data_IF_615894985279
#
_entry.id   IF_615894985279
#
_cell.length_a   1.000
_cell.length_b   1.000
_cell.length_c   1.000
_cell.angle_alpha   90.00
_cell.angle_beta   90.00
_cell.angle_gamma   90.00
#
_symmetry.space_group_name_H-M   'P 1'
#
loop_
_entity.id
_entity.type
_entity.pdbx_description
1 polymer ?
#
# COMPACT_ATOMS: atom_id res chain seq x y z
N UNK A 1 -25.79 -5.13 -0.69
CA UNK A 1 -24.09 -5.48 -1.08
C UNK A 1 -24.24 -7.33 -1.67
N UNK A 2 -23.44 -6.85 -2.60
CA UNK A 2 -22.76 -8.40 -3.12
C UNK A 2 -21.88 -8.02 -3.73
N UNK A 3 -20.33 -9.62 -2.71
CA UNK A 3 -19.14 -9.78 -3.06
C UNK A 3 -19.11 -10.78 -4.53
N UNK A 4 -17.70 -9.40 -5.26
CA UNK A 4 -17.34 -9.97 -6.54
C UNK A 4 -16.09 -11.01 -6.57
N UNK A 5 -16.42 -11.91 -7.08
CA UNK A 5 -14.70 -12.56 -7.57
C UNK A 5 -14.54 -12.45 -9.01
N UNK A 6 -13.24 -12.10 -9.34
CA UNK A 6 -13.13 -12.53 -10.57
C UNK A 6 -13.58 -10.53 -10.89
N UNK A 7 -13.61 -9.63 -10.21
CA UNK A 7 -13.85 -8.64 -11.14
C UNK A 7 -12.73 -8.18 -12.28
N UNK A 8 -14.32 -7.90 -13.54
CA UNK A 8 -12.98 -7.83 -14.85
C UNK A 8 -11.69 -6.96 -14.92
N UNK A 9 -10.64 -7.05 -15.62
CA UNK A 9 -9.66 -6.31 -15.38
C UNK A 9 -9.67 -4.68 -15.77
N UNK A 10 -10.18 -4.45 -16.41
CA UNK A 10 -10.42 -2.84 -17.15
C UNK A 10 -11.25 -2.00 -15.70
N UNK A 11 -12.59 -2.80 -15.47
CA UNK A 11 -13.46 -2.44 -14.49
C UNK A 11 -12.72 -1.84 -13.23
N UNK A 12 -12.07 -3.67 -12.83
CA UNK A 12 -11.48 -3.41 -11.57
C UNK A 12 -10.00 -2.04 -11.35
N UNK A 13 -9.04 -1.61 -12.55
CA UNK A 13 -7.80 -0.90 -12.78
C UNK A 13 -8.70 0.76 -12.90
N UNK A 14 -9.91 0.62 -13.17
CA UNK A 14 -10.73 2.06 -14.00
C UNK A 14 -10.91 2.49 -12.08
N UNK A 15 -11.45 1.82 -11.43
CA UNK A 15 -12.02 1.79 -9.68
C UNK A 15 -11.01 1.94 -9.16
N UNK A 16 -9.66 1.18 -9.16
CA UNK A 16 -8.33 1.18 -8.34
C UNK A 16 -7.50 2.27 -8.10
N UNK A 17 -7.48 2.61 -9.57
CA UNK A 17 -6.84 4.33 -10.39
C UNK A 17 -7.19 5.29 -10.15
N UNK A 18 -8.54 5.41 -10.26
CA UNK A 18 -9.53 6.60 -9.52
C UNK A 18 -9.77 6.68 -7.84
N UNK A 19 -9.66 5.82 -7.09
CA UNK A 19 -9.56 5.69 -6.12
C UNK A 19 -8.69 6.88 -5.19
N UNK A 20 -9.38 7.66 -4.04
CA UNK A 20 -8.43 8.23 -3.12
C UNK A 20 -7.47 7.49 -2.44
N UNK A 21 -7.33 6.32 -2.22
CA UNK A 21 -6.38 5.37 -1.74
C UNK A 21 -5.63 4.60 -2.36
N UNK A 22 -5.45 5.12 -4.16
CA UNK A 22 -4.70 5.04 -4.98
C UNK A 22 -3.21 3.95 -4.82
N UNK A 23 -2.83 2.57 -5.32
CA UNK A 23 -1.45 2.54 -5.24
C UNK A 23 -1.31 1.51 -6.21
N UNK A 24 0.12 1.79 -6.62
CA UNK A 24 0.11 0.43 -7.66
C UNK A 24 -0.23 -0.75 -7.86
N UNK A 25 0.21 -0.95 -6.44
CA UNK A 25 -0.06 -2.36 -5.92
C UNK A 25 -1.52 -2.70 -5.94
N UNK A 26 -2.43 -2.02 -5.92
CA UNK A 26 -3.51 -2.28 -6.00
C UNK A 26 -4.14 -2.00 -7.26
N UNK A 27 -3.30 -2.37 -8.10
CA UNK A 27 -4.19 -2.59 -9.60
C UNK A 27 -3.54 -4.28 -10.01
N UNK A 28 -4.63 -4.75 -11.29
CA UNK A 28 -4.40 -6.07 -12.02
C UNK A 28 -3.16 -6.40 -12.68
N UNK A 29 -2.18 -5.07 -12.92
CA UNK A 29 -0.89 -4.85 -13.37
C UNK A 29 0.06 -5.68 -11.74
N UNK A 30 -0.28 -4.98 -11.17
CA UNK A 30 1.04 -5.71 -9.80
C UNK A 30 0.94 -7.64 -9.54
N UNK A 31 0.22 -7.80 -10.48
CA UNK A 31 0.06 -9.48 -10.32
C UNK A 31 1.40 -9.84 -11.41
N UNK A 32 1.52 -9.06 -12.48
CA UNK A 32 2.62 -9.34 -13.57
C UNK A 32 3.50 -9.00 -12.99
N UNK A 33 4.22 -7.82 -12.14
CA UNK A 33 5.38 -7.56 -11.59
C UNK A 33 5.76 -8.79 -10.48
N UNK A 34 4.45 -9.52 -10.10
CA UNK A 34 5.17 -10.46 -8.73
C UNK A 34 5.12 -11.59 -9.30
N UNK A 35 4.52 -11.84 -10.60
CA UNK A 35 4.78 -13.55 -10.91
C UNK A 35 6.39 -14.05 -10.78
N UNK A 36 7.60 -13.64 -11.35
CA UNK A 36 8.45 -13.79 -10.96
C UNK A 36 8.87 -14.12 -9.17
N UNK A 37 8.32 -13.68 -8.25
CA UNK A 37 8.35 -13.90 -6.71
C UNK A 37 7.23 -15.17 -7.04
N UNK A 38 6.77 -15.92 -7.71
CA UNK A 38 5.86 -17.10 -7.48
C UNK A 38 4.64 -16.66 -7.41
N UNK A 39 3.91 -15.07 -7.03
CA UNK A 39 2.69 -14.95 -6.54
C UNK A 39 1.26 -14.91 -7.70
N UNK A 40 0.44 -15.73 -7.52
CA UNK A 40 -0.22 -15.48 -8.35
C UNK A 40 -1.51 -14.58 -7.71
N UNK A 41 -2.20 -14.10 -8.63
CA UNK A 41 -3.26 -12.81 -7.62
C UNK A 41 -5.05 -12.74 -8.47
N UNK A 42 -5.98 -12.37 -7.48
CA UNK A 42 -7.13 -12.79 -8.06
C UNK A 42 -7.88 -11.03 -7.61
N UNK A 43 -8.61 -10.80 -8.39
CA UNK A 43 -9.59 -9.42 -8.41
C UNK A 43 -10.34 -9.17 -7.88
N UNK A 44 -10.84 -8.49 -6.38
CA UNK A 44 -12.05 -8.95 -5.84
C UNK A 44 -12.90 -7.25 -5.86
N UNK A 45 -14.14 -7.45 -5.45
CA UNK A 45 -15.06 -6.53 -5.43
C UNK A 45 -15.95 -6.62 -4.57
N UNK A 46 -16.28 -5.88 -4.15
CA UNK A 46 -17.77 -5.34 -3.72
C UNK A 46 -18.95 -4.53 -4.78
N UNK A 47 -20.24 -4.82 -5.18
CA UNK A 47 -21.02 -3.88 -5.77
C UNK A 47 -22.03 -3.57 -5.02
N UNK A 48 -22.17 -2.43 -4.92
CA UNK A 48 -24.07 -2.15 -4.33
C UNK A 48 -25.33 -2.72 -5.22
N UNK A 49 -26.82 -2.04 -4.56
CA UNK A 49 -27.73 -2.54 -4.98
C UNK A 49 -27.92 -2.30 -6.64
N UNK A 50 -27.20 -1.54 -7.13
CA UNK A 50 -27.15 -0.49 -8.58
C UNK A 50 -26.10 -1.28 -9.46
N UNK A 51 -25.32 -2.43 -9.42
CA UNK A 51 -24.19 -3.17 -9.95
C UNK A 51 -22.79 -1.98 -9.95
N UNK A 52 -22.84 -0.86 -9.11
CA UNK A 52 -21.84 -0.40 -9.27
C UNK A 52 -20.38 -0.50 -8.09
N UNK A 53 -19.28 -0.59 -8.74
CA UNK A 53 -18.59 -1.11 -8.02
C UNK A 53 -17.99 0.32 -6.90
N UNK A 54 -18.02 -0.54 -5.72
CA UNK A 54 -18.03 0.17 -4.61
C UNK A 54 -16.89 -0.09 -3.42
N UNK A 55 -16.04 -1.13 -3.79
CA UNK A 55 -14.74 -1.74 -3.22
C UNK A 55 -13.83 -2.33 -3.94
N UNK A 56 -12.62 -2.57 -3.83
CA UNK A 56 -11.54 -3.32 -4.80
C UNK A 56 -10.46 -3.75 -3.47
N UNK A 57 -10.28 -5.30 -3.74
CA UNK A 57 -8.73 -5.76 -3.19
C UNK A 57 -8.04 -6.61 -4.22
N UNK A 58 -6.48 -6.18 -4.62
CA UNK A 58 -6.10 -7.48 -4.85
C UNK A 58 -5.16 -8.15 -3.95
N UNK A 59 -5.76 -9.47 -4.31
CA UNK A 59 -5.65 -10.61 -3.28
C UNK A 59 -4.15 -11.41 -3.87
N UNK A 60 -3.11 -11.48 -3.45
CA UNK A 60 -2.23 -12.46 -4.10
C UNK A 60 -1.81 -13.56 -3.62
N UNK A 61 -1.89 -14.59 -4.11
CA UNK A 61 -1.69 -15.71 -3.59
C UNK A 61 -0.08 -16.13 -3.61
N UNK A 62 0.49 -17.10 -2.52
CA UNK A 62 1.53 -17.39 -2.23
C UNK A 62 1.66 -18.97 -2.11
N UNK A 63 1.72 -19.98 -2.96
CA UNK A 63 1.76 -21.83 -2.88
C UNK A 63 2.99 -21.28 -1.94
N UNK A 64 3.49 -22.30 -1.05
CA UNK A 64 4.19 -23.18 0.36
C UNK A 64 4.96 -24.42 -0.37
N UNK A 65 5.69 -24.33 -0.08
CA UNK A 65 6.73 -26.04 0.09
C UNK A 65 5.83 -27.18 0.55
N UNK A 66 4.83 -27.06 1.16
CA UNK A 66 3.87 -27.74 1.79
C UNK A 66 2.64 -27.88 0.71
N UNK A 67 2.49 -29.20 0.32
CA UNK A 67 1.39 -29.45 -0.68
C UNK A 67 -0.29 -29.16 -0.21
N UNK A 68 -0.87 -28.15 -0.99
CA UNK A 68 -1.46 -28.04 -0.93
C UNK A 68 -1.77 -26.95 0.02
N UNK A 69 -0.72 -26.25 0.06
CA UNK A 69 -0.38 -25.13 1.06
C UNK A 69 -0.40 -23.54 0.36
N UNK A 70 -1.52 -22.40 0.82
CA UNK A 70 -0.71 -21.05 0.08
C UNK A 70 -1.13 -20.47 1.37
N UNK A 71 -0.21 -18.98 1.16
CA UNK A 71 -0.95 -17.73 2.11
C UNK A 71 -1.07 -16.78 1.30
N UNK A 72 -1.95 -15.98 1.42
CA UNK A 72 -2.64 -15.13 1.10
C UNK A 72 -2.06 -13.76 1.28
N UNK A 73 -2.16 -12.75 0.66
CA UNK A 73 -1.73 -11.06 0.89
C UNK A 73 -2.80 -9.99 0.02
N UNK A 74 -2.69 -9.19 1.23
CA UNK A 74 -3.39 -7.89 0.25
C UNK A 74 -2.49 -7.09 1.25
N UNK A 75 -1.75 -6.26 -0.32
CA UNK A 75 -1.18 -5.38 0.16
C UNK A 75 -1.86 -3.98 -0.14
N UNK A 76 -0.86 -3.08 0.82
CA UNK A 76 -1.81 -1.61 1.27
C UNK A 76 -3.31 -1.64 1.13
N UNK A 77 -3.80 -2.32 1.55
CA UNK A 77 -5.46 -2.93 2.49
C UNK A 77 -6.49 -2.77 1.02
N UNK A 78 -7.44 -2.11 1.23
CA UNK A 78 -8.37 -1.99 0.06
C UNK A 78 -8.39 -0.88 -0.52
N UNK A 79 -9.06 -0.77 -1.56
CA UNK A 79 -9.63 0.84 -2.19
C UNK A 79 -11.01 0.70 -1.63
N UNK A 80 -11.84 1.18 -0.51
CA UNK A 80 -12.97 1.71 -0.35
C UNK A 80 -13.25 2.85 0.68
N UNK A 81 -14.45 3.45 0.81
CA UNK A 81 -13.88 4.24 1.85
C UNK A 81 -14.39 3.47 3.22
N UNK A 82 -13.36 3.57 3.59
CA UNK A 82 -12.93 3.40 5.40
C UNK A 82 -13.73 3.71 6.50
N UNK A 83 -14.52 4.80 6.16
CA UNK A 83 -15.66 5.51 6.92
C UNK A 83 -17.00 4.74 6.90
N UNK A 84 -17.16 4.17 5.88
CA UNK A 84 -18.16 3.28 6.08
C UNK A 84 -18.09 2.02 6.46
N UNK A 85 -18.46 1.94 7.48
CA UNK A 85 -17.98 0.65 8.78
C UNK A 85 -18.83 -0.93 8.31
N UNK A 86 -20.22 -0.64 7.59
CA UNK A 86 -20.91 -1.61 7.14
C UNK A 86 -20.20 -2.64 5.86
N UNK A 87 -19.70 -1.62 5.15
CA UNK A 87 -18.70 -2.25 3.67
C UNK A 87 -17.36 -2.71 3.95
N UNK A 88 -16.86 -2.01 5.12
CA UNK A 88 -15.69 -2.28 5.65
C UNK A 88 -15.41 -3.94 6.60
N UNK A 89 -16.53 -3.98 6.81
CA UNK A 89 -17.02 -5.62 7.63
C UNK A 89 -17.39 -6.73 7.27
N UNK A 90 -18.39 -6.27 5.79
CA UNK A 90 -18.83 -6.94 5.24
C UNK A 90 -17.68 -7.42 4.16
N UNK A 91 -17.24 -7.11 3.56
CA UNK A 91 -15.63 -7.02 2.65
C UNK A 91 -14.37 -7.67 3.64
N UNK A 92 -14.17 -7.62 4.95
CA UNK A 92 -13.57 -8.31 5.09
C UNK A 92 -13.79 -9.34 5.49
N UNK A 93 -15.11 -9.95 6.02
CA UNK A 93 -15.54 -10.85 6.44
C UNK A 93 -15.71 -11.80 4.94
N UNK A 94 -16.13 -11.55 3.76
CA UNK A 94 -16.33 -12.35 2.28
C UNK A 94 -14.77 -12.58 2.06
N UNK A 95 -13.55 -11.69 2.40
CA UNK A 95 -12.23 -11.57 2.08
C UNK A 95 -11.41 -13.03 2.65
N UNK A 96 -11.59 -13.52 4.04
CA UNK A 96 -11.89 -14.04 4.81
C UNK A 96 -12.27 -15.55 4.56
N UNK A 97 -13.59 -15.33 4.37
CA UNK A 97 -13.86 -16.67 3.56
C UNK A 97 -13.53 -17.05 2.17
N UNK A 98 -13.33 -16.17 1.40
CA UNK A 98 -12.47 -16.58 -0.08
C UNK A 98 -11.51 -16.99 0.31
N UNK A 99 -10.30 -16.18 1.04
CA UNK A 99 -9.07 -16.59 1.54
C UNK A 99 -8.64 -18.38 1.70
N UNK A 100 -10.05 -19.10 2.46
CA UNK A 100 -10.68 -20.41 3.50
C UNK A 100 -10.72 -21.14 2.04
N UNK A 101 -11.75 -20.73 1.26
CA UNK A 101 -12.20 -20.97 0.15
C UNK A 101 -10.75 -21.82 -1.04
N UNK A 102 -10.08 -20.81 -1.14
CA UNK A 102 -8.92 -20.56 -2.18
C UNK A 102 -7.59 -21.47 -1.39
N UNK A 103 -7.91 -22.38 -0.17
CA UNK A 103 -6.69 -23.13 0.53
C UNK A 103 -6.00 -22.36 1.45
N UNK A 104 -5.90 -20.60 1.93
CA UNK A 104 -5.46 -20.60 2.41
C UNK A 104 -5.30 -20.94 3.82
N UNK A 105 -3.94 -20.70 4.40
CA UNK A 105 -4.23 -21.23 5.96
C UNK A 105 -3.90 -19.62 6.47
N UNK A 106 -3.52 -18.99 6.14
CA UNK A 106 -3.43 -17.00 6.75
C UNK A 106 -3.95 -16.18 5.41
N UNK A 107 -4.26 -15.35 5.90
CA UNK A 107 -4.49 -13.93 5.14
C UNK A 107 -4.24 -13.11 5.90
N UNK A 108 -2.99 -12.60 5.21
CA UNK A 108 -2.11 -11.03 5.39
C UNK A 108 -2.70 -9.99 4.71
N UNK A 109 -3.57 -9.14 5.57
CA UNK A 109 -3.64 -7.56 4.88
C UNK A 109 -2.96 -6.31 5.84
N UNK A 110 -2.08 -5.64 4.68
CA UNK A 110 -1.05 -4.07 5.59
C UNK A 110 -2.00 -3.44 5.05
N UNK A 111 -3.21 -2.66 5.90
CA UNK A 111 -3.95 -1.59 5.43
C UNK A 111 -3.00 -0.10 5.57
N UNK A 112 -2.86 0.39 4.15
CA UNK A 112 -2.20 1.85 4.39
C UNK A 112 -3.46 2.85 4.73
N UNK A 113 -3.54 2.89 5.85
CA UNK A 113 -4.32 4.32 6.50
C UNK A 113 -3.74 4.89 7.62
N UNK A 114 -4.17 6.41 7.28
CA UNK A 114 -3.53 7.05 8.36
C UNK A 114 -4.07 6.48 9.71
N UNK A 115 -3.80 6.17 10.64
CA UNK A 115 -3.84 5.51 11.79
C UNK A 115 -4.62 6.98 13.05
N UNK A 116 -3.30 7.73 12.93
CA UNK A 116 -3.52 9.13 13.69
C UNK A 116 -2.55 10.26 13.43
N UNK A 117 -2.99 11.52 12.92
CA UNK A 117 -1.87 12.94 12.75
C UNK A 117 -1.71 12.97 14.16
N UNK A 118 0.04 13.44 13.65
CA UNK A 118 0.79 14.06 14.49
C UNK A 118 1.43 15.26 14.58
N UNK A 119 1.55 15.85 15.78
CA UNK A 119 2.45 17.50 15.27
C UNK A 119 3.68 17.15 14.78
N UNK A 120 4.30 18.25 14.57
CA UNK A 120 5.39 18.19 14.93
C UNK A 120 6.95 18.21 15.84
N UNK A 121 6.22 17.55 17.34
CA UNK A 121 6.70 17.55 18.00
C UNK A 121 6.28 16.12 18.90
N UNK A 122 5.79 14.97 17.89
CA UNK A 122 4.94 13.86 18.19
C UNK A 122 4.07 13.90 19.15
N UNK A 123 3.08 14.74 19.42
CA UNK A 123 1.38 14.74 19.98
C UNK A 123 1.03 14.51 19.02
N UNK A 124 -0.31 13.94 19.59
CA UNK A 124 -1.60 13.39 18.70
C UNK A 124 -2.04 15.11 18.43
N UNK A 125 -2.35 15.40 17.16
CA UNK A 125 -2.82 16.69 16.21
C UNK A 125 -4.49 16.86 17.04
N UNK A 126 -4.94 18.07 17.48
CA UNK A 126 -6.01 18.18 17.81
C UNK A 126 -7.22 17.84 16.32
N UNK A 127 -8.29 17.53 16.77
CA UNK A 127 -8.85 17.21 15.23
C UNK A 127 -8.11 16.81 14.36
N UNK A 128 -6.92 15.93 14.27
CA UNK A 128 -6.61 15.25 13.22
C UNK A 128 -7.21 14.34 12.84
N UNK A 129 -6.78 13.29 12.01
CA UNK A 129 -7.38 12.31 11.69
C UNK A 129 -7.11 10.78 12.63
N UNK A 130 -8.48 10.43 13.04
CA UNK A 130 -8.52 9.55 14.16
C UNK A 130 -9.12 7.89 13.34
N UNK A 131 -8.27 6.91 12.81
CA UNK A 131 -9.02 5.61 12.54
C UNK A 131 -8.35 4.48 13.34
N UNK A 132 -8.89 5.07 14.31
CA UNK A 132 -8.09 3.65 15.52
C UNK A 132 -9.51 2.35 15.63
N UNK A 133 -10.86 2.77 15.46
CA UNK A 133 -12.00 2.13 14.95
C UNK A 133 -11.42 1.22 14.28
N UNK A 134 -10.45 1.26 13.10
CA UNK A 134 -10.17 0.47 11.82
C UNK A 134 -9.46 -0.81 12.53
N UNK A 135 -8.37 -0.77 13.32
CA UNK A 135 -7.98 -1.56 13.97
C UNK A 135 -9.08 -2.71 15.16
N UNK A 136 -10.15 -1.54 15.55
CA UNK A 136 -10.48 -2.35 16.40
C UNK A 136 -12.14 -3.33 15.43
N UNK A 137 -12.59 -2.77 14.12
CA UNK A 137 -13.23 -3.99 13.25
C UNK A 137 -12.28 -4.53 12.84
N UNK A 138 -11.19 -4.70 12.40
CA UNK A 138 -10.46 -5.62 12.24
C UNK A 138 -10.21 -7.25 13.02
N UNK A 139 -10.01 -6.90 14.28
CA UNK A 139 -10.17 -7.17 15.53
C UNK A 139 -11.70 -8.66 15.74
N UNK A 140 -12.64 -7.29 15.67
CA UNK A 140 -13.94 -7.70 16.07
C UNK A 140 -14.23 -8.91 14.61
N UNK A 141 -13.77 -8.79 13.24
CA UNK A 141 -13.91 -9.84 12.40
C UNK A 141 -12.87 -10.96 12.17
N UNK A 142 -12.18 -11.14 13.56
CA UNK A 142 -11.29 -12.26 13.75
C UNK A 142 -10.02 -12.04 13.13
N UNK A 143 -9.69 -11.48 13.05
CA UNK A 143 -8.20 -10.65 12.37
C UNK A 143 -7.43 -10.08 13.42
N UNK A 144 -6.15 -10.86 13.73
CA UNK A 144 -5.33 -10.21 14.62
C UNK A 144 -4.20 -9.03 14.23
N UNK A 145 -4.10 -8.17 14.88
CA UNK A 145 -2.87 -6.78 14.84
C UNK A 145 -1.61 -7.60 15.13
N UNK A 146 -0.28 -7.57 13.97
CA UNK A 146 0.87 -8.14 14.58
C UNK A 146 1.49 -7.45 15.67
N UNK A 147 0.86 -6.13 15.52
CA UNK A 147 1.80 -5.05 16.36
C UNK A 147 2.21 -3.61 15.21
N UNK A 148 3.39 -2.73 15.68
CA UNK A 148 4.01 -2.18 14.70
C UNK A 148 5.43 -2.09 14.65
N UNK A 149 6.36 -1.97 14.28
CA UNK A 149 7.51 -1.79 13.78
C UNK A 149 8.11 -1.05 14.45
N UNK A 150 9.00 -1.32 14.86
CA UNK A 150 10.53 -0.22 15.62
C UNK A 150 11.45 -0.46 15.00
N UNK A 151 11.75 0.87 14.51
CA UNK A 151 13.28 0.76 13.22
C UNK A 151 12.89 0.32 11.91
N UNK A 152 13.94 0.06 11.61
CA UNK A 152 14.17 -0.57 9.85
C UNK A 152 14.52 -1.74 9.66
N UNK A 153 14.50 -2.60 11.17
CA UNK A 153 14.74 -4.45 11.11
C UNK A 153 13.47 -4.67 10.74
N UNK A 154 13.45 -5.55 9.38
CA UNK A 154 11.97 -6.38 9.22
C UNK A 154 11.51 -5.88 7.73
N UNK A 155 10.57 -6.87 7.46
CA UNK A 155 9.65 -7.01 5.59
C UNK A 155 8.33 -5.92 6.14
N UNK A 156 8.32 -4.99 7.23
CA UNK A 156 7.52 -4.00 7.30
C UNK A 156 7.42 -2.86 6.35
N UNK A 157 6.31 -2.34 6.54
CA UNK A 157 6.00 -0.75 6.13
C UNK A 157 6.29 0.02 7.25
N UNK A 158 7.02 1.39 7.27
CA UNK A 158 7.37 2.24 7.89
C UNK A 158 6.57 3.15 8.66
N UNK A 159 6.06 2.72 9.88
CA UNK A 159 4.78 2.76 10.80
C UNK A 159 4.98 4.63 11.02
N UNK A 160 5.87 5.39 10.34
CA UNK A 160 5.66 6.85 10.58
C UNK A 160 6.24 7.40 9.16
N UNK A 161 5.30 8.30 8.59
CA UNK A 161 5.34 8.99 7.09
C UNK A 161 5.47 10.54 7.43
N UNK A 162 6.34 11.07 6.14
CA UNK A 162 6.26 12.42 6.88
C UNK A 162 5.59 12.57 5.18
N UNK A 163 4.82 13.67 5.55
CA UNK A 163 4.09 13.86 4.36
C UNK A 163 4.75 15.25 3.67
N UNK A 164 4.65 15.89 2.47
CA UNK A 164 5.49 16.94 2.00
C UNK A 164 4.03 17.11 0.60
N UNK A 165 3.31 18.31 1.09
CA UNK A 165 2.63 18.53 0.12
C UNK A 165 3.42 19.61 -0.76
N UNK A 166 3.34 19.27 -2.13
CA UNK A 166 3.79 20.03 -3.14
C UNK A 166 3.01 20.50 -4.04
N UNK A 167 1.79 21.21 -3.78
CA UNK A 167 0.62 21.77 -4.34
C UNK A 167 1.33 23.51 -3.55
N UNK A 168 2.97 23.62 -3.63
CA UNK A 168 2.96 25.04 -3.07
C UNK A 168 4.52 25.95 -4.06
N UNK A 169 4.23 26.79 -3.75
CA UNK A 169 6.00 27.25 -4.33
C UNK A 169 6.55 26.93 -4.15
N UNK A 170 7.83 26.51 -5.00
CA UNK A 170 9.26 25.77 -4.57
C UNK A 170 9.91 26.17 -3.68
N UNK A 171 10.06 27.36 -3.53
CA UNK A 171 10.97 27.99 -2.29
C UNK A 171 10.34 28.16 -0.89
N UNK A 172 9.13 27.96 -1.05
CA UNK A 172 8.22 27.40 0.34
C UNK A 172 8.40 26.15 0.95
N UNK A 173 8.61 25.56 -0.22
CA UNK A 173 9.05 24.18 -0.11
C UNK A 173 11.06 23.77 0.37
N UNK A 174 11.89 24.36 -0.16
CA UNK A 174 12.86 24.43 0.24
C UNK A 174 12.97 24.96 1.33
N UNK A 175 12.63 26.01 2.19
CA UNK A 175 12.87 26.73 2.89
C UNK A 175 12.11 25.61 3.94
N UNK A 176 10.81 24.62 4.16
CA UNK A 176 10.48 23.84 4.87
C UNK A 176 11.84 22.65 5.06
N UNK A 177 12.76 22.54 3.93
CA UNK A 177 13.19 20.84 3.84
C UNK A 177 14.99 22.10 4.39
N UNK A 178 15.39 22.39 5.53
CA UNK A 178 16.39 23.25 5.89
C UNK A 178 18.27 22.51 5.87
N UNK A 179 18.24 20.92 5.67
CA UNK A 179 18.80 19.86 5.72
C UNK A 179 19.41 19.66 4.53
N UNK A 180 18.26 19.60 3.57
CA UNK A 180 18.36 19.16 1.86
C UNK A 180 19.24 20.74 0.80
N UNK A 181 18.59 21.81 1.09
CA UNK A 181 19.25 22.90 0.29
C UNK A 181 20.63 23.45 0.74
N UNK A 182 20.98 22.56 1.99
CA UNK A 182 22.54 23.17 2.08
C UNK A 182 23.39 21.83 1.76
N UNK A 183 23.01 20.88 1.60
CA UNK A 183 23.44 19.44 0.30
C UNK A 183 23.54 19.88 -1.06
N UNK A 184 22.34 20.70 -1.13
CA UNK A 184 22.40 20.87 -3.05
C UNK A 184 23.32 22.22 -3.58
N UNK A 185 23.63 23.26 -2.72
CA UNK A 185 24.26 24.19 -3.05
C UNK A 185 25.98 23.85 -2.27
N UNK A 186 26.20 22.79 -1.54
CA UNK A 186 27.26 22.10 -1.40
C UNK A 186 27.56 21.38 -2.95
N UNK A 187 26.55 20.54 -3.23
CA UNK A 187 26.57 19.76 -4.64
C UNK A 187 27.11 20.38 -5.93
N UNK A 188 25.95 21.62 -5.91
CA UNK A 188 26.12 22.35 -7.10
C UNK A 188 27.79 22.73 -7.13
N UNK A 189 28.58 23.15 -5.87
CA UNK A 189 30.31 23.56 -5.51
C UNK A 189 30.89 22.26 -6.07
N UNK A 190 30.53 20.99 -6.06
CA UNK A 190 31.29 19.56 -6.39
C UNK A 190 31.17 19.28 -7.89
N UNK A 191 30.57 19.87 -8.77
CA UNK A 191 29.96 19.60 -10.35
C UNK A 191 29.18 18.24 -10.46
N UNK A 192 28.20 17.62 -9.56
CA UNK A 192 27.56 17.53 -9.46
C UNK A 192 25.99 18.28 -10.26
N UNK A 193 25.61 16.96 -11.18
CA UNK A 193 24.63 17.40 -12.08
C UNK A 193 23.76 16.57 -11.51
N UNK A 194 22.21 17.05 -11.76
CA UNK A 194 21.32 16.40 -11.20
C UNK A 194 20.33 16.67 -12.40
N UNK A 195 19.94 15.72 -13.55
CA UNK A 195 18.75 15.88 -14.40
C UNK A 195 17.98 14.45 -14.35
N UNK A 196 16.83 14.53 -15.00
CA UNK A 196 15.77 13.70 -14.98
C UNK A 196 16.19 12.18 -15.76
N UNK A 197 16.46 11.52 -15.28
CA UNK A 197 16.77 10.15 -15.97
C UNK A 197 16.03 9.48 -17.35
N UNK A 198 16.40 8.90 -17.76
CA UNK A 198 15.72 8.68 -19.32
C UNK A 198 15.70 6.59 -18.72
N UNK A 199 14.79 6.61 -19.56
CA UNK A 199 14.94 4.65 -19.43
C UNK A 199 16.25 4.16 -19.92
N UNK A 200 17.06 4.34 -20.77
CA UNK A 200 17.98 4.21 -21.27
C UNK A 200 19.21 3.93 -20.43
N UNK A 201 19.17 5.16 -19.28
CA UNK A 201 19.83 5.63 -18.02
C UNK A 201 19.62 3.89 -16.95
N UNK A 202 18.32 3.19 -16.89
CA UNK A 202 18.56 2.16 -15.81
C UNK A 202 18.82 1.64 -15.64
N UNK A 203 19.82 0.85 -16.71
CA UNK A 203 21.24 0.03 -15.95
C UNK A 203 22.36 0.36 -15.22
N UNK A 204 22.31 1.95 -15.48
CA UNK A 204 23.14 2.35 -14.50
C UNK A 204 22.69 2.40 -13.57
N UNK A 205 21.45 2.60 -12.93
CA UNK A 205 20.80 2.97 -11.57
C UNK A 205 21.39 0.92 -11.00
N UNK A 206 20.48 0.22 -12.09
CA UNK A 206 20.80 -1.07 -11.99
C UNK A 206 22.19 -1.52 -11.37
N UNK A 207 22.98 -1.21 -12.08
CA UNK A 207 24.81 -1.47 -11.68
C UNK A 207 24.95 -0.63 -10.15
N UNK A 208 24.86 0.87 -10.20
CA UNK A 208 24.99 0.96 -9.02
C UNK A 208 24.18 0.19 -7.65
N UNK A 209 23.45 -0.22 -7.95
CA UNK A 209 22.07 -0.99 -6.59
C UNK A 209 23.42 -2.40 -6.35
N UNK A 210 23.39 -3.20 -7.86
CA UNK A 210 24.10 -3.82 -7.18
C UNK A 210 25.35 -3.80 -6.62
N UNK A 211 26.24 -2.95 -6.86
CA UNK A 211 27.39 -2.40 -6.40
C UNK A 211 27.27 -2.48 -4.72
N UNK A 212 26.23 -1.52 -4.44
CA UNK A 212 26.01 -1.22 -2.88
C UNK A 212 25.14 -3.03 -2.60
N UNK A 213 25.02 -3.70 -2.96
CA UNK A 213 24.45 -4.91 -2.33
C UNK A 213 26.15 -5.70 -2.17
N UNK A 214 26.98 -5.87 -2.37
CA UNK A 214 27.91 -6.47 -2.66
C UNK A 214 28.88 -6.00 -1.30
N UNK A 215 28.69 -4.50 -0.95
CA UNK A 215 29.28 -4.11 0.38
C UNK A 215 28.62 -4.62 1.87
#
# INVERSE_FOLDING_TARGET
MKFIENVEKDRFNAFAINHPLNHYSKTSYFIDFKKPEFYDGDLLGVEDDEGNLIATALMLHKKTKFPFSQFSYIQYGFNLDYENKELLEFFMNELKEYAKRKGSFFLRIDPNITRLEHEKDGKIKENGFNHEYVTALFQKCGYTHLGYNYGYSGNWMSRYTYRLDLDQPLNKILKGIKRCSQYNNKNEQRDVHVHKATIDELPVLCEGQEELAKK
#
